data_IF_500771714375
#
_entry.id   IF_500771714375
#
_cell.length_a   1.000
_cell.length_b   1.000
_cell.length_c   1.000
_cell.angle_alpha   90.00
_cell.angle_beta   90.00
_cell.angle_gamma   90.00
#
_symmetry.space_group_name_H-M   'P 1'
#
loop_
_entity.id
_entity.type
_entity.pdbx_description
1 polymer ?
#
# COMPACT_ATOMS: atom_id res chain seq x y z
N UNK A 1 -6.16 60.76 29.22
CA UNK A 1 -4.83 61.52 28.60
C UNK A 1 -4.34 60.94 28.27
N UNK A 2 -4.40 61.48 26.58
CA UNK A 2 -3.52 60.29 25.23
C UNK A 2 -1.87 60.44 25.62
N UNK A 3 -1.54 59.55 25.34
CA UNK A 3 -0.02 59.05 24.72
C UNK A 3 0.86 58.60 23.67
N UNK A 4 0.52 59.06 22.51
CA UNK A 4 1.10 58.48 21.05
C UNK A 4 2.20 58.95 21.80
N UNK A 5 2.90 58.42 20.83
CA UNK A 5 4.25 58.00 20.47
C UNK A 5 5.06 57.23 19.52
N UNK A 6 4.58 57.30 17.98
CA UNK A 6 4.91 56.44 16.85
C UNK A 6 6.48 57.00 16.74
N UNK A 7 7.56 56.38 16.21
CA UNK A 7 8.20 56.16 15.56
C UNK A 7 9.86 55.62 16.45
N UNK A 8 10.26 54.47 15.27
CA UNK A 8 10.79 54.38 14.48
C UNK A 8 10.90 52.86 14.00
N UNK A 9 10.40 52.54 12.64
CA UNK A 9 10.81 51.23 12.02
C UNK A 9 12.35 51.97 11.72
N UNK A 10 13.12 50.55 11.35
CA UNK A 10 14.53 50.56 10.44
C UNK A 10 13.93 49.28 9.80
N UNK A 11 14.16 48.83 8.47
CA UNK A 11 14.04 47.22 8.23
C UNK A 11 15.50 46.81 8.00
N UNK A 12 15.64 45.30 7.98
CA UNK A 12 16.82 44.35 8.34
C UNK A 12 16.76 43.18 8.91
N UNK A 13 16.80 42.43 7.69
CA UNK A 13 16.84 40.89 8.51
C UNK A 13 15.75 39.89 9.64
N UNK A 14 14.69 39.56 9.01
CA UNK A 14 13.78 38.69 9.56
C UNK A 14 13.57 37.32 9.10
N UNK A 15 14.71 36.45 9.43
CA UNK A 15 14.31 35.18 9.45
C UNK A 15 13.26 34.79 9.52
N UNK A 16 11.99 34.32 8.87
CA UNK A 16 10.67 34.01 9.24
C UNK A 16 10.87 32.52 10.71
N UNK A 17 10.99 32.86 11.63
CA UNK A 17 10.96 32.33 12.73
C UNK A 17 9.08 31.79 12.88
N UNK A 18 8.83 30.85 12.58
CA UNK A 18 7.10 30.49 12.52
C UNK A 18 6.91 31.67 13.75
N UNK A 19 5.36 32.08 13.43
CA UNK A 19 4.42 32.98 13.95
C UNK A 19 4.01 32.38 15.41
N UNK A 20 4.50 31.95 16.83
CA UNK A 20 4.13 30.76 18.17
C UNK A 20 2.49 31.21 17.70
N UNK A 21 1.65 29.99 17.66
CA UNK A 21 0.50 29.99 17.88
C UNK A 21 0.29 29.86 19.17
N UNK A 22 0.17 31.07 20.07
CA UNK A 22 -0.04 30.55 21.28
C UNK A 22 -1.51 30.92 21.29
N UNK A 23 -2.04 30.31 21.78
CA UNK A 23 -3.92 30.10 22.54
C UNK A 23 -4.63 28.71 22.16
N UNK A 24 -4.12 28.12 21.08
CA UNK A 24 -4.41 26.99 20.83
C UNK A 24 -4.22 25.63 21.25
N UNK A 25 -5.33 25.11 22.17
CA UNK A 25 -4.89 23.53 22.67
C UNK A 25 -4.84 22.75 21.68
N UNK A 26 -3.36 22.18 21.41
CA UNK A 26 -3.09 21.23 20.71
C UNK A 26 -2.77 19.50 21.67
N UNK A 27 -3.15 18.88 21.37
CA UNK A 27 -3.07 17.49 21.94
C UNK A 27 -2.18 16.41 20.83
N UNK A 28 -0.88 15.63 20.78
CA UNK A 28 -0.36 14.89 20.53
C UNK A 28 -0.55 13.49 20.79
N UNK A 29 -1.17 12.71 19.94
CA UNK A 29 -1.28 11.11 20.61
C UNK A 29 -1.34 10.31 19.91
N UNK A 30 0.38 9.76 19.61
CA UNK A 30 1.12 8.99 18.71
C UNK A 30 1.52 9.58 17.30
N UNK A 31 0.78 9.13 16.28
CA UNK A 31 1.20 9.85 15.12
C UNK A 31 0.14 11.00 14.51
N UNK A 32 -0.86 11.06 15.98
CA UNK A 32 -1.63 12.35 15.29
C UNK A 32 -1.73 13.39 16.08
N UNK A 33 -2.27 14.75 15.12
CA UNK A 33 -2.24 16.01 16.07
C UNK A 33 -3.49 16.24 16.26
N UNK A 34 -4.09 16.89 17.05
CA UNK A 34 -5.59 17.45 16.95
C UNK A 34 -5.39 18.67 18.13
N UNK A 35 -6.20 19.44 17.49
CA UNK A 35 -6.17 21.53 17.42
C UNK A 35 -7.47 21.41 17.38
N UNK A 36 -7.73 22.60 18.63
CA UNK A 36 -9.29 23.29 18.49
C UNK A 36 -8.88 24.47 17.46
N UNK A 37 -9.85 24.55 16.30
CA UNK A 37 -9.93 25.71 15.83
C UNK A 37 -11.04 26.57 15.64
N UNK A 38 -11.11 27.43 15.33
CA UNK A 38 -12.03 28.47 15.51
C UNK A 38 -13.85 28.10 15.34
N UNK A 39 -14.40 28.57 16.07
CA UNK A 39 -16.03 27.87 16.02
C UNK A 39 -15.92 26.51 16.57
N UNK A 40 -17.20 25.79 16.14
CA UNK A 40 -17.18 24.47 16.84
C UNK A 40 -16.70 22.99 16.22
N UNK A 41 -14.86 23.56 15.84
CA UNK A 41 -14.71 23.06 14.62
C UNK A 41 -12.88 22.07 15.04
N UNK A 42 -12.42 20.73 15.13
CA UNK A 42 -11.77 20.16 15.47
C UNK A 42 -10.76 20.06 13.90
N UNK A 43 -9.59 20.23 14.58
CA UNK A 43 -8.52 20.16 13.45
C UNK A 43 -7.94 19.17 13.60
N UNK A 44 -7.43 18.32 12.71
CA UNK A 44 -6.42 16.50 13.29
C UNK A 44 -5.83 16.44 12.26
N UNK A 45 -4.44 16.31 11.94
CA UNK A 45 -3.10 16.47 11.40
C UNK A 45 -2.71 14.67 11.61
N UNK A 46 -2.66 14.13 10.93
CA UNK A 46 -1.85 12.68 10.82
C UNK A 46 -1.05 12.24 9.74
N UNK A 47 -0.09 12.20 10.79
CA UNK A 47 1.77 11.76 10.63
C UNK A 47 1.66 10.36 10.17
N UNK A 48 2.06 10.05 8.57
CA UNK A 48 2.63 8.54 8.27
C UNK A 48 4.23 8.95 8.22
N UNK A 49 4.51 7.30 8.45
CA UNK A 49 5.83 6.84 8.29
C UNK A 49 5.92 5.46 7.67
N UNK A 50 7.38 5.40 7.44
CA UNK A 50 7.49 4.08 7.18
C UNK A 50 9.07 3.98 6.97
N UNK A 51 9.52 3.03 7.72
CA UNK A 51 10.79 2.64 8.42
C UNK A 51 11.25 3.23 9.06
N UNK A 52 10.55 4.12 9.63
CA UNK A 52 10.93 4.97 10.49
C UNK A 52 11.28 6.51 9.90
N UNK A 53 11.15 6.76 9.01
CA UNK A 53 10.94 7.96 7.84
C UNK A 53 9.62 8.34 7.75
N UNK A 54 9.24 9.81 8.30
CA UNK A 54 8.35 10.83 8.06
C UNK A 54 7.99 10.50 6.48
N UNK A 55 6.16 10.27 5.56
CA UNK A 55 5.86 10.29 4.83
C UNK A 55 5.68 11.27 4.40
N UNK A 56 3.81 11.66 4.08
CA UNK A 56 2.92 12.03 3.81
C UNK A 56 2.31 12.41 5.07
N UNK A 57 2.15 13.89 5.31
CA UNK A 57 1.31 14.68 6.14
C UNK A 57 -0.37 14.72 5.53
N UNK A 58 -1.54 14.25 6.32
CA UNK A 58 -2.92 14.54 6.10
C UNK A 58 -3.70 14.87 6.80
N UNK A 59 -5.10 15.86 6.80
CA UNK A 59 -5.38 16.89 7.29
C UNK A 59 -7.27 16.10 7.55
N UNK A 60 -7.20 16.75 8.56
CA UNK A 60 -9.31 16.30 8.41
C UNK A 60 -9.48 17.42 9.43
N UNK A 61 -10.93 18.20 8.93
CA UNK A 61 -11.32 19.18 10.04
C UNK A 61 -13.29 18.75 10.27
N UNK A 62 -13.04 18.09 11.62
CA UNK A 62 -14.69 17.72 11.92
C UNK A 62 -15.24 19.39 12.19
N UNK A 63 -16.09 19.24 12.04
CA UNK A 63 -17.63 20.49 12.75
C UNK A 63 -18.75 19.60 13.38
N UNK A 64 -19.09 20.53 14.04
CA UNK A 64 -20.43 20.20 14.77
C UNK A 64 -21.21 21.55 15.04
N UNK A 65 -22.00 21.94 14.42
CA UNK A 65 -23.05 23.25 13.70
C UNK A 65 -23.51 22.81 15.03
N UNK A 66 -24.18 22.23 16.03
CA UNK A 66 -24.97 22.01 17.00
C UNK A 66 -24.94 21.05 17.77
N UNK A 67 -25.13 20.67 18.82
CA UNK A 67 -24.80 19.85 20.01
C UNK A 67 -26.04 18.94 19.57
N UNK A 68 -27.17 19.37 18.60
CA UNK A 68 -28.26 18.48 18.91
C UNK A 68 -27.57 17.52 16.78
N UNK A 69 -27.26 18.20 16.25
CA UNK A 69 -26.42 18.03 15.42
C UNK A 69 -24.95 16.85 15.05
N UNK A 70 -25.31 15.97 14.23
CA UNK A 70 -23.88 14.98 14.60
C UNK A 70 -22.83 15.49 13.63
N UNK A 71 -21.49 15.27 14.51
CA UNK A 71 -20.10 15.69 13.81
C UNK A 71 -19.79 15.34 12.48
N UNK A 72 -19.49 16.38 11.77
CA UNK A 72 -19.46 15.80 10.03
C UNK A 72 -18.09 16.15 9.99
N UNK A 73 -17.76 15.67 9.07
CA UNK A 73 -16.24 15.57 8.27
C UNK A 73 -16.48 16.97 7.11
N UNK A 74 -15.57 18.40 7.91
CA UNK A 74 -15.91 19.34 6.69
C UNK A 74 -14.96 19.61 5.60
N UNK A 75 -13.64 19.37 5.78
CA UNK A 75 -12.42 19.60 5.04
C UNK A 75 -11.62 18.38 5.16
N UNK A 76 -10.95 17.11 4.21
CA UNK A 76 -10.06 16.75 4.67
C UNK A 76 -8.52 16.69 3.27
N UNK A 77 -7.68 16.13 3.01
CA UNK A 77 -6.68 15.75 2.12
C UNK A 77 -7.06 14.28 2.23
N UNK A 78 -7.04 13.41 2.79
CA UNK A 78 -7.23 11.94 2.50
C UNK A 78 -7.47 11.84 1.09
N UNK A 79 -7.11 10.40 0.31
CA UNK A 79 -7.04 10.67 -0.92
C UNK A 79 -8.56 10.01 -1.00
N UNK A 80 -9.03 10.44 -2.36
CA UNK A 80 -10.41 10.00 -2.86
C UNK A 80 -11.19 8.57 -2.75
N UNK A 81 -9.86 7.84 -2.74
CA UNK A 81 -10.27 6.36 -3.20
C UNK A 81 -10.15 5.66 -1.60
N UNK A 82 -9.90 6.48 -0.71
CA UNK A 82 -9.81 5.91 0.82
C UNK A 82 -11.40 6.11 1.65
N UNK A 83 -12.05 5.36 2.53
CA UNK A 83 -13.54 5.49 2.76
C UNK A 83 -13.89 6.46 3.77
N UNK A 84 -13.23 7.50 3.63
CA UNK A 84 -13.29 8.57 4.64
C UNK A 84 -14.88 8.64 4.78
N UNK A 85 -15.86 8.76 4.15
CA UNK A 85 -17.47 8.97 4.19
C UNK A 85 -17.87 7.84 5.19
N UNK A 86 -17.70 6.50 4.52
CA UNK A 86 -18.07 5.25 5.04
C UNK A 86 -17.55 5.31 6.80
N UNK A 87 -16.51 5.35 7.14
CA UNK A 87 -16.10 5.78 8.29
C UNK A 87 -16.48 7.18 9.30
N UNK A 88 -16.69 7.82 8.52
CA UNK A 88 -17.79 8.60 9.22
C UNK A 88 -19.26 8.83 9.41
N UNK A 89 -19.70 7.88 8.26
CA UNK A 89 -21.11 7.58 8.73
C UNK A 89 -21.26 6.00 9.89
N UNK A 90 -20.36 5.29 10.05
CA UNK A 90 -19.77 4.37 10.82
C UNK A 90 -19.68 4.99 12.97
N UNK A 91 -18.61 5.78 12.20
CA UNK A 91 -17.65 6.58 13.66
C UNK A 91 -18.16 7.10 14.40
N UNK A 92 -18.18 8.62 13.23
CA UNK A 92 -18.72 9.87 14.08
C UNK A 92 -19.36 10.03 14.40
N UNK A 93 -21.09 9.57 14.54
CA UNK A 93 -22.13 9.32 15.62
C UNK A 93 -21.88 8.78 16.97
N UNK A 94 -21.41 7.46 16.52
CA UNK A 94 -21.18 6.99 18.27
C UNK A 94 -19.83 7.37 18.88
N UNK A 95 -18.74 7.77 18.25
CA UNK A 95 -17.00 7.97 19.07
C UNK A 95 -16.44 8.28 17.76
N UNK A 96 -15.85 9.68 18.19
CA UNK A 96 -15.02 10.63 17.20
C UNK A 96 -14.03 10.42 17.40
N UNK A 97 -13.32 9.75 18.23
CA UNK A 97 -11.88 8.78 18.85
C UNK A 97 -11.90 7.53 17.83
N UNK A 98 -12.87 6.74 17.87
CA UNK A 98 -12.78 5.56 16.84
C UNK A 98 -12.80 6.27 15.71
N UNK A 99 -13.47 7.14 15.03
CA UNK A 99 -13.25 7.72 13.85
C UNK A 99 -11.86 8.17 13.31
N UNK A 100 -11.16 8.97 14.36
CA UNK A 100 -10.10 9.50 14.50
C UNK A 100 -8.86 8.18 14.11
N UNK A 101 -9.08 7.05 14.78
CA UNK A 101 -7.90 6.35 14.98
C UNK A 101 -8.25 5.22 13.95
N UNK A 102 -9.28 5.07 12.93
CA UNK A 102 -9.76 4.25 12.18
C UNK A 102 -8.87 5.04 10.63
N UNK A 103 -9.29 6.24 10.50
CA UNK A 103 -8.87 7.47 9.43
C UNK A 103 -7.10 7.61 9.46
N UNK A 104 -6.84 7.27 10.70
CA UNK A 104 -5.35 6.84 11.07
C UNK A 104 -4.76 5.53 10.34
N UNK A 105 -5.27 4.72 10.51
CA UNK A 105 -4.86 3.22 10.74
C UNK A 105 -5.46 3.14 8.64
N UNK A 106 -6.10 3.40 8.16
CA UNK A 106 -6.40 3.46 6.70
C UNK A 106 -5.07 4.06 6.40
N UNK A 107 -5.08 5.66 6.61
CA UNK A 107 -4.00 6.30 5.76
C UNK A 107 -2.52 5.53 5.98
N UNK A 108 -2.15 4.76 7.31
CA UNK A 108 -0.56 4.12 7.73
C UNK A 108 -0.73 2.96 6.46
N UNK A 109 -1.52 2.41 6.52
CA UNK A 109 -2.13 1.17 5.82
C UNK A 109 -1.53 1.15 4.04
N UNK A 110 -2.37 2.85 4.22
CA UNK A 110 -2.51 2.89 2.49
C UNK A 110 -0.95 2.94 2.52
N UNK A 111 0.23 3.96 3.10
CA UNK A 111 1.34 4.48 2.96
C UNK A 111 2.15 3.32 3.22
N UNK A 112 2.10 2.34 4.19
CA UNK A 112 2.48 1.12 3.86
C UNK A 112 2.85 0.25 3.06
N UNK A 113 1.90 0.01 2.52
CA UNK A 113 1.69 -0.77 0.87
C UNK A 113 2.49 0.22 -0.13
N UNK A 114 1.58 1.16 -0.02
CA UNK A 114 2.27 2.11 -0.93
C UNK A 114 3.95 2.20 -1.22
N UNK A 115 4.60 2.11 0.37
CA UNK A 115 5.99 2.46 0.37
C UNK A 115 6.88 0.95 -0.18
N UNK A 116 5.99 -0.12 0.73
CA UNK A 116 6.70 -1.77 0.34
C UNK A 116 6.55 -1.77 -1.35
N UNK A 117 5.88 -1.70 -1.91
CA UNK A 117 5.76 -1.27 -3.82
C UNK A 117 6.69 -0.33 -4.09
N UNK A 118 7.29 0.73 -3.63
CA UNK A 118 8.06 1.37 -3.99
C UNK A 118 9.73 0.85 -3.86
N UNK A 119 9.74 0.18 -2.52
CA UNK A 119 11.18 -0.24 -2.22
C UNK A 119 11.28 -1.62 -2.44
N UNK A 120 10.42 -2.15 -3.40
CA UNK A 120 10.75 -3.95 -4.38
C UNK A 120 11.08 -2.63 -5.66
N UNK A 121 10.37 -1.93 -5.89
CA UNK A 121 10.71 -1.68 -7.31
C UNK A 121 12.28 -1.13 -7.10
N UNK A 122 12.70 -0.61 -6.41
CA UNK A 122 13.85 0.59 -5.91
C UNK A 122 14.92 -0.85 -5.81
N UNK A 123 14.98 -1.90 -5.21
CA UNK A 123 15.74 -2.63 -4.73
C UNK A 123 16.15 -4.13 -6.09
N UNK A 124 14.88 -4.41 -6.00
CA UNK A 124 14.59 -5.61 -7.37
C UNK A 124 14.36 -5.50 -8.43
N UNK A 125 13.73 -4.02 -8.61
CA UNK A 125 13.41 -3.73 -10.08
C UNK A 125 13.85 -3.87 -11.39
N UNK A 126 15.23 -4.70 -11.57
CA UNK A 126 15.42 -5.54 -12.54
C UNK A 126 15.13 -6.94 -12.91
N UNK A 127 14.39 -7.34 -11.71
CA UNK A 127 13.66 -8.89 -11.66
C UNK A 127 12.33 -9.00 -11.86
N UNK A 128 11.76 -7.83 -11.65
CA UNK A 128 10.87 -7.41 -11.61
C UNK A 128 10.01 -7.40 -13.08
N UNK A 129 9.29 -7.97 -13.54
CA UNK A 129 8.83 -7.71 -14.75
C UNK A 129 7.77 -6.53 -15.21
N UNK A 130 6.48 -6.93 -15.35
CA UNK A 130 5.35 -5.90 -15.29
C UNK A 130 5.00 -5.75 -13.67
N UNK A 131 4.56 -4.74 -13.70
CA UNK A 131 4.00 -4.69 -11.94
C UNK A 131 3.06 -3.46 -12.10
N UNK A 132 1.87 -4.11 -11.56
CA UNK A 132 0.52 -2.84 -11.64
C UNK A 132 0.01 -2.95 -9.93
N UNK A 133 -0.67 -1.99 -9.89
CA UNK A 133 -1.18 -1.88 -8.94
C UNK A 133 -2.77 -0.50 -8.91
N UNK A 134 -3.27 -0.95 -8.14
CA UNK A 134 -4.63 -0.17 -7.54
C UNK A 134 -4.23 0.85 -7.04
N UNK A 135 -5.27 2.19 -6.87
CA UNK A 135 -4.84 3.26 -6.29
C UNK A 135 -4.44 2.80 -4.91
N UNK A 136 -5.80 2.89 -4.04
CA UNK A 136 -5.31 2.02 -2.74
C UNK A 136 -4.32 1.36 -2.67
N UNK A 137 -3.32 0.91 -3.49
CA UNK A 137 -2.64 -0.46 -3.06
C UNK A 137 -3.32 -1.90 -2.53
N UNK A 138 -4.68 -1.93 -2.52
CA UNK A 138 -5.32 -3.03 -2.10
C UNK A 138 -5.17 -4.15 -3.40
N UNK A 139 -5.01 -4.28 -4.36
CA UNK A 139 -4.32 -5.05 -5.29
C UNK A 139 -3.45 -4.35 -6.18
N UNK A 140 -2.21 -5.70 -5.78
CA UNK A 140 -0.79 -5.66 -6.30
C UNK A 140 -0.59 -7.46 -7.35
N UNK A 141 -0.10 -6.82 -8.48
CA UNK A 141 0.52 -7.65 -9.47
C UNK A 141 1.32 -7.47 -9.96
N UNK A 142 2.69 -8.36 -10.03
CA UNK A 142 3.70 -8.27 -10.39
C UNK A 142 4.62 -9.69 -11.19
N UNK A 143 5.25 -9.71 -12.10
CA UNK A 143 6.17 -11.21 -12.65
C UNK A 143 7.30 -10.54 -11.97
N UNK A 144 7.83 -11.87 -11.84
CA UNK A 144 9.32 -12.06 -11.22
C UNK A 144 9.75 -13.29 -12.43
N UNK A 145 10.61 -12.13 -13.11
CA UNK A 145 11.41 -12.98 -14.53
C UNK A 145 12.58 -13.87 -14.58
N UNK A 146 12.41 -14.58 -14.56
CA UNK A 146 13.75 -16.06 -14.40
C UNK A 146 13.48 -16.53 -15.47
N UNK A 147 15.02 -17.03 -16.11
CA UNK A 147 15.74 -17.50 -17.26
C UNK A 147 14.67 -18.89 -18.09
N UNK A 148 14.11 -19.56 -17.17
CA UNK A 148 13.18 -20.49 -17.73
C UNK A 148 11.84 -21.09 -17.18
N UNK A 149 11.42 -19.73 -16.58
CA UNK A 149 9.87 -19.79 -15.98
C UNK A 149 9.26 -18.44 -15.85
N UNK A 150 8.17 -17.73 -16.22
CA UNK A 150 7.14 -16.61 -15.36
C UNK A 150 6.90 -17.13 -14.27
N UNK A 151 6.67 -16.52 -13.41
CA UNK A 151 6.06 -16.37 -12.45
C UNK A 151 5.35 -15.00 -12.03
N UNK A 152 3.91 -15.18 -11.80
CA UNK A 152 3.07 -14.33 -11.66
C UNK A 152 2.67 -14.34 -10.02
N UNK A 153 2.78 -13.08 -9.56
CA UNK A 153 2.27 -12.94 -7.54
C UNK A 153 1.42 -11.56 -8.00
N UNK A 154 0.13 -12.17 -7.45
CA UNK A 154 -1.32 -11.46 -6.95
C UNK A 154 -1.29 -11.59 -5.78
N UNK A 155 -1.62 -10.24 -5.23
CA UNK A 155 -1.78 -9.78 -3.72
C UNK A 155 -3.17 -8.91 -3.61
N UNK A 156 -4.14 -9.18 -2.21
CA UNK A 156 -5.19 -8.82 -2.41
C UNK A 156 -5.16 -8.62 -1.10
N UNK A 157 -5.67 -7.39 -0.80
CA UNK A 157 -6.15 -6.44 0.63
C UNK A 157 -7.48 -6.62 0.56
N UNK A 158 -8.17 -7.04 1.27
CA UNK A 158 -9.81 -7.22 1.63
C UNK A 158 -10.21 -5.92 2.25
N UNK A 159 -9.40 -6.22 3.66
CA UNK A 159 -9.39 -5.53 4.79
C UNK A 159 -8.25 -4.16 3.89
N UNK A 160 -8.78 -2.14 4.42
CA UNK A 160 -7.70 -1.86 3.92
C UNK A 160 -6.64 -0.76 5.04
N UNK A 161 -7.27 -1.09 6.40
CA UNK A 161 -6.09 -1.07 7.45
C UNK A 161 -5.41 -2.08 7.47
N UNK A 162 -5.00 -3.17 6.83
CA UNK A 162 -4.19 -4.34 6.84
C UNK A 162 -3.08 -3.86 6.38
N UNK A 163 -1.56 -4.40 6.52
CA UNK A 163 -0.38 -4.23 5.81
C UNK A 163 -0.20 -5.10 5.66
N UNK A 164 -0.77 -6.40 5.50
CA UNK A 164 -0.60 -7.70 5.16
C UNK A 164 -1.28 -8.31 3.94
N UNK A 165 -1.39 -9.01 2.93
CA UNK A 165 -2.31 -9.10 2.08
C UNK A 165 -3.35 -10.23 2.74
N UNK A 166 -4.62 -10.13 2.51
CA UNK A 166 -5.33 -11.06 2.75
C UNK A 166 -5.88 -12.88 2.03
N UNK A 167 -4.77 -11.83 0.58
CA UNK A 167 -5.54 -13.09 -0.69
C UNK A 167 -4.33 -12.85 -1.37
N UNK A 168 -3.97 -14.20 -1.69
CA UNK A 168 -2.48 -14.45 -2.03
C UNK A 168 -2.04 -15.64 -2.90
N UNK A 169 -1.89 -15.16 -4.26
CA UNK A 169 -1.36 -16.32 -5.29
C UNK A 169 -0.37 -16.18 -6.29
N UNK A 170 0.67 -16.72 -6.10
CA UNK A 170 2.18 -17.43 -6.74
C UNK A 170 2.07 -18.57 -7.68
N UNK A 171 2.03 -18.11 -8.74
CA UNK A 171 2.02 -19.10 -9.66
C UNK A 171 3.26 -18.91 -10.91
N UNK A 172 4.01 -20.04 -11.06
CA UNK A 172 4.96 -20.60 -11.81
C UNK A 172 4.64 -21.08 -13.18
N UNK A 173 4.73 -20.15 -14.56
CA UNK A 173 4.70 -20.93 -15.63
C UNK A 173 5.76 -21.21 -16.15
N UNK A 174 5.60 -22.34 -16.65
CA UNK A 174 7.03 -22.95 -17.70
C UNK A 174 6.68 -22.26 -19.11
N UNK A 175 7.78 -21.91 -19.45
CA UNK A 175 8.08 -20.83 -20.68
C UNK A 175 8.43 -21.89 -21.93
N UNK A 176 9.34 -23.04 -21.66
CA UNK A 176 9.62 -23.90 -22.96
C UNK A 176 9.37 -25.24 -22.50
N UNK A 177 7.51 -25.82 -22.85
CA UNK A 177 7.44 -27.24 -23.45
C UNK A 177 7.11 -27.10 -24.95
N UNK A 178 8.10 -26.80 -25.67
CA UNK A 178 9.02 -26.86 -27.04
C UNK A 178 8.25 -28.70 -27.16
N UNK A 179 7.34 -29.05 -27.81
CA UNK A 179 7.22 -30.32 -28.31
C UNK A 179 8.33 -31.38 -29.28
N UNK A 180 9.03 -31.73 -28.23
CA UNK A 180 9.46 -32.86 -28.83
C UNK A 180 8.44 -34.21 -29.03
N UNK A 181 7.46 -34.25 -29.94
CA UNK A 181 7.11 -35.46 -30.56
C UNK A 181 7.81 -36.02 -31.20
N UNK A 182 8.06 -37.20 -30.62
CA UNK A 182 8.76 -38.39 -31.23
C UNK A 182 8.42 -38.40 -32.95
N UNK A 183 9.24 -38.26 -33.66
CA UNK A 183 9.32 -38.55 -35.37
C UNK A 183 9.68 -40.04 -34.87
N UNK A 184 8.82 -41.37 -34.53
CA UNK A 184 8.85 -42.45 -35.00
C UNK A 184 6.95 -42.60 -35.74
N UNK A 185 7.71 -42.58 -37.21
CA UNK A 185 6.09 -42.94 -38.02
C UNK A 185 5.43 -43.96 -37.81
N UNK A 186 4.40 -43.72 -37.83
CA UNK A 186 3.08 -44.66 -37.67
C UNK A 186 1.76 -43.56 -38.59
N UNK A 187 1.05 -44.10 -39.62
CA UNK A 187 0.17 -42.50 -40.04
C UNK A 187 -1.28 -43.32 -39.76
N UNK A 188 -2.17 -42.16 -39.76
CA UNK A 188 -3.70 -42.35 -39.46
C UNK A 188 -3.87 -42.08 -37.80
N UNK A 189 -4.36 -40.75 -37.46
CA UNK A 189 -5.97 -40.72 -37.26
C UNK A 189 -5.94 -39.18 -36.92
N UNK A 190 -7.19 -38.33 -37.55
CA UNK A 190 -7.19 -37.38 -37.49
C UNK A 190 -8.26 -36.76 -36.33
N UNK A 191 -7.00 -35.97 -35.11
CA UNK A 191 -7.59 -36.02 -34.32
C UNK A 191 -7.34 -34.02 -33.76
N UNK A 192 -8.31 -33.08 -33.52
CA UNK A 192 -8.26 -31.89 -33.17
C UNK A 192 -7.29 -31.88 -32.13
N UNK A 193 -5.81 -31.15 -32.53
CA UNK A 193 -5.02 -31.00 -31.14
C UNK A 193 -5.71 -29.49 -30.85
N UNK A 194 -6.06 -29.15 -29.81
CA UNK A 194 -6.18 -28.40 -29.08
C UNK A 194 -4.94 -28.04 -28.15
N UNK A 195 -4.07 -26.82 -28.54
CA UNK A 195 -3.12 -26.56 -27.65
C UNK A 195 -3.20 -26.56 -26.16
N UNK A 196 -1.73 -27.66 -25.46
CA UNK A 196 -2.00 -28.10 -24.15
C UNK A 196 -1.39 -26.69 -23.78
N UNK A 197 -2.50 -25.64 -23.29
CA UNK A 197 -2.19 -24.97 -22.67
C UNK A 197 -1.26 -25.22 -21.49
N UNK A 198 0.17 -24.75 -21.19
CA UNK A 198 1.30 -25.27 -19.75
C UNK A 198 -0.09 -24.27 -18.44
N UNK A 199 0.19 -25.51 -17.48
CA UNK A 199 -0.87 -25.48 -16.34
C UNK A 199 0.35 -25.20 -15.30
N UNK A 200 0.22 -23.85 -14.88
CA UNK A 200 0.58 -23.35 -14.03
C UNK A 200 0.82 -24.13 -12.64
N UNK A 201 2.05 -23.54 -12.21
CA UNK A 201 2.17 -24.80 -10.95
C UNK A 201 2.39 -23.55 -9.59
N UNK A 202 1.30 -24.14 -8.23
CA UNK A 202 1.48 -22.93 -7.36
C UNK A 202 2.78 -23.06 -6.45
N UNK A 203 3.46 -21.64 -5.78
CA UNK A 203 4.32 -21.70 -5.29
C UNK A 203 3.91 -21.68 -3.62
N UNK A 204 3.63 -22.60 -2.84
CA UNK A 204 2.94 -22.49 -1.65
C UNK A 204 3.74 -21.23 -0.74
N UNK A 205 4.82 -21.80 -0.52
CA UNK A 205 5.79 -21.37 0.18
C UNK A 205 5.95 -20.00 0.26
N UNK A 206 6.12 -19.41 -1.41
CA UNK A 206 5.83 -17.86 -1.78
C UNK A 206 5.01 -17.25 -1.08
N UNK A 207 3.66 -18.23 -1.34
CA UNK A 207 1.92 -17.83 -0.63
C UNK A 207 2.66 -17.36 0.70
N UNK A 208 2.99 -18.33 1.16
CA UNK A 208 2.95 -18.24 3.09
C UNK A 208 4.14 -17.10 3.85
N UNK A 209 4.95 -17.28 2.87
CA UNK A 209 6.21 -16.30 2.94
C UNK A 209 5.16 -14.26 2.20
N UNK A 210 4.66 -14.53 1.90
CA UNK A 210 3.61 -12.88 1.76
C UNK A 210 2.75 -12.63 2.57
N UNK A 211 2.00 -14.02 2.71
CA UNK A 211 0.95 -13.76 3.92
C UNK A 211 1.73 -13.09 5.67
N UNK A 212 2.90 -13.85 6.05
CA UNK A 212 3.31 -13.29 7.04
C UNK A 212 4.47 -12.12 7.15
N UNK A 213 5.25 -12.04 6.44
CA UNK A 213 5.98 -10.53 6.14
C UNK A 213 5.80 -9.74 5.08
N UNK A 214 6.70 -8.57 5.32
CA UNK A 214 6.56 -7.68 4.71
C UNK A 214 6.70 -7.83 2.96
N UNK A 215 6.29 -6.98 2.28
CA UNK A 215 6.36 -7.42 0.30
C UNK A 215 8.05 -7.46 0.25
N UNK A 216 9.04 -7.01 0.75
CA UNK A 216 10.34 -6.80 0.33
C UNK A 216 11.13 -8.35 0.80
N UNK A 217 10.58 -8.28 2.66
CA UNK A 217 11.29 -9.38 3.08
C UNK A 217 10.65 -10.89 2.24
N UNK A 218 9.42 -10.70 2.11
CA UNK A 218 8.71 -12.22 1.41
C UNK A 218 9.41 -12.08 -0.20
N UNK A 219 9.40 -11.16 -0.84
CA UNK A 219 10.42 -10.99 -2.12
C UNK A 219 11.85 -11.42 -2.12
N UNK A 220 12.28 -11.50 -0.81
CA UNK A 220 13.75 -12.17 -0.80
C UNK A 220 13.56 -13.45 -0.32
N UNK A 221 12.46 -13.29 0.27
CA UNK A 221 12.45 -15.03 0.68
C UNK A 221 12.20 -15.94 -0.54
N UNK A 222 11.40 -15.40 -1.30
CA UNK A 222 10.97 -16.13 -2.65
C UNK A 222 12.06 -16.26 -3.66
N UNK A 223 12.72 -15.73 -4.18
CA UNK A 223 14.03 -15.84 -5.27
C UNK A 223 14.67 -16.42 -4.74
N UNK A 224 15.21 -16.01 -3.45
CA UNK A 224 16.47 -17.08 -2.83
C UNK A 224 16.18 -18.81 -2.68
N UNK A 225 14.70 -19.06 -2.94
CA UNK A 225 14.10 -20.63 -2.64
C UNK A 225 13.79 -21.04 -4.30
N UNK A 226 13.71 -19.54 -5.19
CA UNK A 226 12.90 -20.01 -6.57
C UNK A 226 13.53 -21.25 -7.45
N UNK A 227 14.80 -20.98 -6.83
CA UNK A 227 15.48 -21.77 -8.26
C UNK A 227 15.29 -23.64 -8.02
N UNK A 228 15.32 -23.84 -6.90
CA UNK A 228 15.29 -24.86 -5.96
C UNK A 228 13.52 -25.40 -6.37
N UNK A 229 12.63 -24.80 -5.86
CA UNK A 229 11.54 -24.88 -6.23
C UNK A 229 10.82 -25.41 -7.50
N UNK A 230 11.35 -24.55 -8.33
CA UNK A 230 11.06 -24.83 -9.95
C UNK A 230 11.52 -25.62 -10.43
N UNK A 231 12.91 -26.68 -9.99
CA UNK A 231 13.55 -27.50 -10.64
C UNK A 231 13.27 -28.98 -9.90
N UNK A 232 12.22 -28.87 -8.90
CA UNK A 232 11.24 -29.95 -8.35
C UNK A 232 10.38 -30.02 -9.03
N UNK A 233 9.41 -29.08 -9.21
CA UNK A 233 8.06 -28.55 -9.97
C UNK A 233 8.70 -28.79 -12.07
N UNK A 234 9.57 -28.29 -11.96
CA UNK A 234 9.86 -28.70 -13.56
C UNK A 234 11.26 -28.99 -14.03
N UNK A 235 11.19 -30.29 -13.10
CA UNK A 235 12.47 -31.17 -13.74
C UNK A 235 13.00 -31.07 -15.04
N UNK A 236 13.90 -30.40 -15.28
CA UNK A 236 14.82 -30.48 -16.80
C UNK A 236 14.53 -32.10 -17.43
N UNK A 237 13.50 -32.53 -18.55
CA UNK A 237 14.44 -33.41 -19.23
C UNK A 237 15.72 -33.48 -19.85
N UNK A 238 16.35 -33.43 -19.09
CA UNK A 238 17.91 -33.64 -19.17
C UNK A 238 18.15 -35.20 -19.50
N UNK A 239 17.47 -35.39 -20.67
CA UNK A 239 17.32 -36.55 -21.56
C UNK A 239 18.64 -36.51 -22.47
N UNK A 240 19.97 -37.07 -21.51
CA UNK A 240 20.91 -37.09 -22.62
C UNK A 240 21.94 -36.86 -24.29
#
# INVERSE_FOLDING_TARGET
>A
MEAERKAMQMPGDTTQLPIPFHDKITYKVGNKVICCLDGARIGIQYDTSFAGESCDLYHCVLESKSFLEKMTVLEHTVPFFLPIREAENEFLSSNAIRFIDHVGDLLQAYVDRREQVRLIKELYGNQIGELYHSLPYHMIEFVIEDFDSKVTVSLRYADLISTLPTGVSVLAWPMHQSKKSSDKIAPHLKGNGVGSHPIPARLTYAEDALRTMSLPEAYAEIVLNLPQALQDMFPHTSST
#
